data_IF_103569173228
#
_entry.id   IF_103569173228
#
_cell.length_a   1.000
_cell.length_b   1.000
_cell.length_c   1.000
_cell.angle_alpha   90.00
_cell.angle_beta   90.00
_cell.angle_gamma   90.00
#
_symmetry.space_group_name_H-M   'P 1'
#
loop_
_entity.id
_entity.type
_entity.pdbx_description
1 polymer ?
#
# COMPACT_ATOMS: atom_id res chain seq x y z
N UNK A 1 4.91 17.31 -4.64
CA UNK A 1 4.08 18.36 -5.13
C UNK A 1 4.65 19.79 -4.49
N UNK A 2 4.14 20.65 -5.95
CA UNK A 2 4.73 22.41 -5.94
C UNK A 2 4.29 22.48 -4.20
N UNK A 3 4.86 24.09 -4.19
CA UNK A 3 4.12 24.95 -3.46
C UNK A 3 2.56 25.29 -3.38
N UNK A 4 2.78 25.89 -4.79
CA UNK A 4 1.36 25.95 -5.15
C UNK A 4 0.15 25.04 -5.31
N UNK A 5 0.75 23.56 -4.83
CA UNK A 5 -0.69 22.33 -5.15
C UNK A 5 -0.69 22.34 -3.45
N UNK A 6 0.30 22.78 -2.46
CA UNK A 6 0.45 23.07 -1.34
C UNK A 6 -0.49 23.77 -1.15
N UNK A 7 -0.47 25.02 -1.08
CA UNK A 7 -1.28 25.90 -0.68
C UNK A 7 -2.61 25.83 -1.04
N UNK A 8 -3.19 24.97 -1.86
CA UNK A 8 -4.65 24.47 -1.98
C UNK A 8 -5.24 23.83 -0.93
N UNK A 9 -4.26 23.46 -0.05
CA UNK A 9 -4.73 22.31 0.91
C UNK A 9 -4.65 23.28 2.40
N UNK A 10 -4.24 24.83 2.49
CA UNK A 10 -4.04 25.29 3.40
C UNK A 10 -5.52 25.97 3.79
N UNK A 11 -6.10 25.76 5.04
CA UNK A 11 -7.56 26.09 5.15
C UNK A 11 -8.00 24.73 5.71
N UNK A 12 -7.33 23.49 5.80
CA UNK A 12 -8.02 22.05 6.00
C UNK A 12 -7.67 21.95 7.07
N UNK A 13 -6.59 22.40 7.53
CA UNK A 13 -5.95 22.49 9.71
C UNK A 13 -6.57 23.69 9.97
N UNK A 14 -7.74 24.16 9.46
CA UNK A 14 -8.60 25.01 10.41
C UNK A 14 -9.61 24.41 11.27
N UNK A 15 -10.26 23.38 10.79
CA UNK A 15 -10.96 21.93 11.33
C UNK A 15 -10.30 21.55 12.77
N UNK A 16 -9.16 21.41 12.79
CA UNK A 16 -8.57 21.25 13.87
C UNK A 16 -8.00 21.58 14.58
N UNK A 17 -8.97 22.61 15.76
CA UNK A 17 -8.40 23.54 16.50
C UNK A 17 -9.36 23.33 17.55
N UNK A 18 -9.23 24.18 18.92
CA UNK A 18 -9.90 24.03 20.52
C UNK A 18 -11.02 23.43 20.62
N UNK A 19 -11.75 24.19 19.56
CA UNK A 19 -13.15 23.93 19.72
C UNK A 19 -13.99 22.78 18.70
N UNK A 20 -12.98 22.44 18.20
CA UNK A 20 -13.41 21.28 16.96
C UNK A 20 -14.19 20.11 17.84
N UNK A 21 -15.43 19.84 17.01
CA UNK A 21 -15.59 18.03 17.70
C UNK A 21 -14.82 17.03 17.61
N UNK A 22 -14.25 16.53 18.39
CA UNK A 22 -13.03 15.24 18.40
C UNK A 22 -13.98 14.21 18.87
N UNK A 23 -15.45 13.58 18.73
CA UNK A 23 -15.77 12.57 18.97
C UNK A 23 -16.64 12.14 17.59
N UNK A 24 -16.20 10.70 17.00
CA UNK A 24 -16.74 10.13 16.28
C UNK A 24 -18.43 10.15 16.02
N UNK A 25 -18.76 9.95 15.35
CA UNK A 25 -20.52 9.86 14.75
C UNK A 25 -20.65 8.15 15.77
N UNK A 26 -20.02 7.33 16.02
CA UNK A 26 -20.14 5.95 17.18
C UNK A 26 -19.95 6.30 18.37
N UNK A 27 -19.45 7.50 18.62
CA UNK A 27 -18.98 7.96 19.92
C UNK A 27 -17.51 7.95 20.56
N UNK A 28 -16.59 7.81 19.56
CA UNK A 28 -15.33 7.51 20.11
C UNK A 28 -14.71 8.61 20.04
N UNK A 29 -13.81 8.87 21.07
CA UNK A 29 -13.00 10.75 21.47
C UNK A 29 -12.31 9.96 20.43
N UNK A 30 -12.26 10.79 19.98
CA UNK A 30 -10.82 11.32 18.79
C UNK A 30 -9.11 11.40 19.37
N UNK A 31 -9.53 11.93 21.14
CA UNK A 31 -8.26 12.12 21.56
C UNK A 31 -7.74 11.31 22.40
N UNK A 32 -8.06 9.99 22.28
CA UNK A 32 -7.95 8.90 22.76
C UNK A 32 -7.30 7.44 22.30
N UNK A 33 -6.40 6.69 22.10
CA UNK A 33 -6.31 6.00 21.48
C UNK A 33 -7.08 4.63 21.90
N UNK A 34 -7.42 3.82 21.02
CA UNK A 34 -8.22 2.64 21.29
C UNK A 34 -8.58 1.82 20.08
N UNK A 35 -9.05 2.59 18.91
CA UNK A 35 -9.51 2.68 17.71
C UNK A 35 -8.18 1.99 16.53
N UNK A 36 -7.85 0.36 16.41
CA UNK A 36 -7.54 0.09 15.56
C UNK A 36 -6.97 0.36 14.13
N UNK A 37 -8.19 0.04 13.36
CA UNK A 37 -8.86 0.56 12.26
C UNK A 37 -9.30 1.15 11.86
N UNK A 38 -9.10 2.41 12.20
CA UNK A 38 -9.70 3.96 11.84
C UNK A 38 -11.08 4.28 12.56
N UNK A 39 -11.79 5.78 12.73
CA UNK A 39 -13.01 5.55 12.51
C UNK A 39 -13.76 5.56 11.88
N UNK A 40 -15.05 5.42 12.01
CA UNK A 40 -16.47 4.75 11.12
C UNK A 40 -16.02 5.77 9.79
N UNK A 41 -16.47 6.89 9.83
CA UNK A 41 -16.07 8.11 8.98
C UNK A 41 -15.15 7.90 7.82
N UNK A 42 -13.95 8.37 8.59
CA UNK A 42 -13.17 7.46 7.53
C UNK A 42 -12.57 6.60 6.68
N UNK A 43 -13.25 5.43 7.10
CA UNK A 43 -13.61 4.27 6.57
C UNK A 43 -14.69 4.11 5.75
N UNK A 44 -15.80 4.84 5.59
CA UNK A 44 -16.37 4.94 5.21
C UNK A 44 -15.88 6.10 3.99
N UNK A 45 -15.56 6.89 4.11
CA UNK A 45 -14.87 7.88 3.00
C UNK A 45 -14.13 7.11 2.17
N UNK A 46 -13.10 6.38 2.40
CA UNK A 46 -12.00 5.57 2.09
C UNK A 46 -12.51 4.16 1.00
N UNK A 47 -13.77 3.70 1.85
CA UNK A 47 -14.70 2.28 1.15
C UNK A 47 -15.32 2.89 -0.43
N UNK A 48 -15.62 4.19 -0.27
CA UNK A 48 -16.23 4.66 -1.10
C UNK A 48 -15.06 4.71 -2.41
N UNK A 49 -14.28 5.77 -1.74
CA UNK A 49 -13.41 5.94 -2.59
C UNK A 49 -12.48 4.69 -3.53
N UNK A 50 -12.47 4.18 -2.63
CA UNK A 50 -11.59 2.47 -3.31
C UNK A 50 -12.79 1.44 -3.70
N UNK A 51 -14.19 1.94 -3.87
CA UNK A 51 -15.13 0.96 -4.02
C UNK A 51 -15.11 -0.49 -3.53
N UNK A 52 -14.74 -0.33 -2.18
CA UNK A 52 -14.40 -1.43 -1.62
C UNK A 52 -15.35 -1.53 -0.12
N UNK A 53 -16.02 -2.56 0.19
CA UNK A 53 -16.79 -2.62 1.14
C UNK A 53 -16.32 -2.29 2.62
N UNK A 54 -16.64 -1.21 3.51
CA UNK A 54 -15.91 -0.87 4.54
C UNK A 54 -15.32 -1.84 5.50
N UNK A 55 -15.71 -2.62 5.60
CA UNK A 55 -15.14 -3.95 6.44
C UNK A 55 -13.63 -4.67 5.84
N UNK A 56 -13.07 -4.00 4.79
CA UNK A 56 -12.27 -4.35 3.86
C UNK A 56 -11.69 -3.19 3.88
N UNK A 57 -11.41 -1.87 5.14
CA UNK A 57 -10.69 -0.56 5.00
C UNK A 57 -10.18 -0.84 6.55
N UNK A 58 -8.55 -0.73 6.68
CA UNK A 58 -8.19 -0.65 7.52
C UNK A 58 -7.50 0.64 7.55
N UNK A 59 -7.03 1.44 8.64
CA UNK A 59 -6.66 2.76 8.51
C UNK A 59 -5.34 2.95 9.07
N UNK A 60 -4.07 2.38 8.85
CA UNK A 60 -2.91 2.32 9.60
C UNK A 60 -2.07 3.41 10.21
N UNK A 61 -2.19 4.17 9.03
CA UNK A 61 -1.04 5.70 9.40
C UNK A 61 -1.44 6.29 7.99
N UNK A 62 -0.12 7.12 7.92
CA UNK A 62 -0.31 7.86 6.36
C UNK A 62 0.99 7.95 5.59
N UNK A 63 1.96 6.79 6.24
CA UNK A 63 2.78 6.27 5.83
C UNK A 63 3.10 5.08 4.91
N UNK A 64 2.27 5.02 3.30
CA UNK A 64 2.64 3.79 2.42
C UNK A 64 3.96 3.20 2.92
N UNK A 65 4.26 3.44 2.92
CA UNK A 65 6.13 2.65 2.69
C UNK A 65 6.40 1.86 3.88
N UNK A 66 5.91 2.63 5.25
CA UNK A 66 6.11 2.29 6.32
C UNK A 66 4.86 0.69 6.99
N UNK A 67 3.40 0.68 5.77
CA UNK A 67 2.57 -0.50 5.51
C UNK A 67 3.12 -1.11 4.94
N UNK A 68 3.71 -1.10 3.98
CA UNK A 68 4.47 -1.92 2.91
C UNK A 68 5.52 -2.51 3.47
N UNK A 69 6.43 -2.13 4.27
CA UNK A 69 7.45 -2.01 4.90
C UNK A 69 6.92 -3.49 6.29
N UNK A 70 6.13 -2.99 6.87
CA UNK A 70 5.43 -4.31 8.23
C UNK A 70 4.80 -5.11 7.59
N UNK A 71 3.76 -5.35 6.21
CA UNK A 71 3.36 -5.84 5.78
C UNK A 71 4.15 -6.83 5.56
N UNK A 72 5.57 -6.90 4.43
CA UNK A 72 6.28 -7.72 4.15
C UNK A 72 7.04 -8.34 5.47
N UNK A 73 7.53 -7.60 6.59
CA UNK A 73 7.73 -7.92 7.62
C UNK A 73 7.55 -8.64 8.25
N UNK A 74 5.87 -8.35 8.10
CA UNK A 74 5.30 -9.80 8.71
C UNK A 74 5.38 -11.09 8.23
N UNK A 75 4.93 -11.06 6.87
CA UNK A 75 5.45 -12.16 6.17
C UNK A 75 6.33 -12.79 6.01
N UNK A 76 7.60 -12.27 6.19
CA UNK A 76 8.81 -13.05 6.65
C UNK A 76 8.60 -13.50 7.90
N UNK A 77 7.87 -12.75 8.92
CA UNK A 77 8.39 -13.88 10.42
C UNK A 77 7.03 -14.55 10.42
N UNK A 78 5.49 -14.55 10.18
CA UNK A 78 4.56 -15.09 10.51
C UNK A 78 3.96 -15.85 9.73
N UNK A 79 3.99 -15.61 8.22
CA UNK A 79 3.94 -15.91 6.99
C UNK A 79 2.52 -14.99 6.62
N UNK A 80 1.49 -15.35 5.71
CA UNK A 80 0.37 -14.70 5.71
C UNK A 80 -0.70 -16.17 5.48
N UNK A 81 -1.76 -15.40 6.20
CA UNK A 81 -3.28 -16.28 6.56
C UNK A 81 -2.64 -18.23 6.64
N UNK A 82 -1.91 -18.18 7.87
CA UNK A 82 -1.65 -19.51 8.24
C UNK A 82 -0.29 -19.92 7.11
N UNK A 83 -0.02 -19.49 6.07
CA UNK A 83 0.94 -20.31 5.34
C UNK A 83 2.46 -20.17 6.63
N UNK A 84 3.25 -20.48 5.61
CA UNK A 84 4.70 -20.94 5.98
C UNK A 84 5.57 -19.42 6.21
N UNK A 85 5.69 -18.43 7.08
CA UNK A 85 7.17 -17.97 7.25
C UNK A 85 7.87 -17.36 6.23
N UNK A 86 7.82 -16.43 5.35
CA UNK A 86 8.70 -16.44 4.16
C UNK A 86 10.41 -16.51 4.38
N UNK A 87 10.72 -16.13 5.68
CA UNK A 87 12.33 -16.21 6.23
C UNK A 87 12.56 -17.93 6.46
N UNK A 88 11.71 -18.96 6.48
CA UNK A 88 11.24 -20.13 6.33
C UNK A 88 11.81 -20.77 4.98
N UNK A 89 11.38 -20.30 3.96
CA UNK A 89 11.45 -20.73 2.58
C UNK A 89 12.54 -20.60 2.24
N UNK A 90 13.33 -21.82 1.19
CA UNK A 90 14.94 -22.11 0.43
C UNK A 90 14.72 -20.37 -0.37
N UNK A 91 13.60 -19.75 -0.69
CA UNK A 91 13.82 -18.45 -1.69
C UNK A 91 11.88 -17.92 -1.63
N UNK A 92 12.46 -16.53 -1.91
CA UNK A 92 11.22 -15.68 -1.97
C UNK A 92 11.63 -14.93 -3.03
N UNK A 93 10.62 -14.41 -3.88
CA UNK A 93 10.95 -13.73 -4.96
C UNK A 93 9.67 -12.32 -5.03
N UNK A 94 9.88 -11.53 -5.69
CA UNK A 94 8.97 -10.35 -6.00
C UNK A 94 9.44 -9.81 -7.47
N UNK A 95 7.72 -9.97 -8.34
CA UNK A 95 7.95 -9.34 -9.49
C UNK A 95 8.23 -7.42 -9.16
N UNK A 96 9.43 -6.83 -9.84
CA UNK A 96 9.21 -5.42 -9.80
C UNK A 96 8.77 -4.71 -11.36
N UNK A 97 8.14 -4.27 -11.53
CA UNK A 97 7.13 -3.51 -12.57
C UNK A 97 8.38 -2.00 -12.67
N UNK A 98 9.44 -2.25 -13.66
CA UNK A 98 10.12 -1.19 -14.44
C UNK A 98 10.07 -0.51 -15.50
N UNK A 99 10.40 1.21 -15.64
CA UNK A 99 10.89 1.54 -14.54
C UNK A 99 9.45 1.87 -13.06
N UNK A 100 10.28 2.03 -12.16
CA UNK A 100 9.07 1.70 -10.83
C UNK A 100 9.86 2.53 -9.71
N UNK A 101 9.26 2.86 -8.52
CA UNK A 101 9.42 3.59 -7.61
C UNK A 101 10.57 2.71 -6.25
N UNK A 102 12.28 3.28 -6.61
CA UNK A 102 12.91 2.43 -5.98
C UNK A 102 12.62 2.26 -4.45
N UNK A 103 11.75 3.18 -3.93
CA UNK A 103 11.44 2.99 -2.26
C UNK A 103 11.28 1.60 -1.90
N UNK A 104 10.14 1.26 -2.86
CA UNK A 104 9.19 -0.08 -2.61
C UNK A 104 10.53 -1.30 -2.89
N UNK A 105 11.26 -0.84 -3.78
CA UNK A 105 12.58 -1.81 -4.42
C UNK A 105 13.41 -2.05 -3.12
N UNK A 106 14.16 -1.37 -2.48
CA UNK A 106 14.73 -1.24 -1.23
C UNK A 106 13.88 -1.75 -0.08
N UNK A 107 12.75 -2.10 0.19
CA UNK A 107 11.90 -2.92 1.22
C UNK A 107 12.50 -4.46 0.82
N UNK A 108 12.27 -4.69 -0.36
CA UNK A 108 12.84 -6.03 -1.15
C UNK A 108 14.05 -6.59 -0.81
N UNK A 109 14.82 -5.62 -1.20
CA UNK A 109 16.27 -5.29 -0.89
C UNK A 109 16.98 -5.76 0.36
N UNK A 110 15.99 -5.29 0.88
CA UNK A 110 16.50 -5.43 2.70
C UNK A 110 16.23 -6.66 3.46
N UNK A 111 14.90 -7.16 2.87
CA UNK A 111 14.92 -8.88 3.28
C UNK A 111 15.62 -9.48 3.07
N UNK A 112 16.43 -9.82 2.17
CA UNK A 112 17.04 -10.19 0.62
C UNK A 112 16.18 -10.93 -0.30
N UNK A 113 14.78 -10.21 -0.73
CA UNK A 113 13.86 -11.14 -2.11
C UNK A 113 14.82 -11.06 -3.04
N UNK A 114 14.71 -12.08 -4.04
CA UNK A 114 15.25 -11.50 -4.93
C UNK A 114 14.03 -10.73 -5.87
N UNK A 115 14.93 -10.00 -7.03
CA UNK A 115 13.70 -8.98 -7.75
C UNK A 115 13.67 -9.47 -9.48
N UNK A 116 12.42 -9.73 -9.78
CA UNK A 116 12.29 -9.73 -11.09
C UNK A 116 11.66 -8.48 -11.76
N UNK A 117 12.61 -8.38 -13.01
CA UNK A 117 11.87 -7.42 -13.35
C UNK A 117 11.22 -7.65 -14.60
N UNK A 118 10.03 -6.59 -14.53
CA UNK A 118 9.04 -6.48 -15.50
C UNK A 118 8.50 -5.51 -16.16
N UNK A 119 8.87 -5.42 -17.71
CA UNK A 119 8.46 -4.25 -18.23
C UNK A 119 7.08 -3.48 -17.77
N UNK A 120 7.33 -2.11 -17.80
CA UNK A 120 6.00 -1.61 -17.48
C UNK A 120 5.68 -0.48 -18.71
N UNK A 121 4.45 -1.47 -19.39
CA UNK A 121 3.81 -0.86 -20.73
C UNK A 121 2.88 0.42 -20.27
N UNK A 122 2.60 1.10 -21.00
CA UNK A 122 1.53 2.33 -21.19
C UNK A 122 0.38 2.09 -20.46
N UNK A 123 -0.13 0.61 -20.44
CA UNK A 123 -1.53 -0.09 -20.23
C UNK A 123 -1.10 -0.71 -18.64
N UNK A 124 0.43 -0.49 -17.95
CA UNK A 124 0.58 -1.25 -16.66
C UNK A 124 1.72 -1.89 -16.98
N UNK A 125 1.80 -3.45 -15.72
CA UNK A 125 3.09 -4.16 -16.19
C UNK A 125 2.57 -5.44 -17.44
N UNK A 126 3.43 -5.61 -17.93
CA UNK A 126 3.76 -6.89 -18.89
C UNK A 126 2.91 -8.08 -18.21
N UNK A 127 1.60 -7.83 -18.56
CA UNK A 127 1.20 -8.67 -17.38
C UNK A 127 1.01 -10.63 -18.05
N UNK A 128 1.33 -10.45 -19.36
CA UNK A 128 1.59 -11.81 -19.91
C UNK A 128 2.87 -12.38 -19.28
N UNK A 129 4.20 -11.69 -19.00
CA UNK A 129 5.00 -11.85 -18.23
C UNK A 129 4.98 -12.43 -17.04
N UNK A 130 3.95 -11.40 -16.45
CA UNK A 130 3.60 -11.60 -14.61
C UNK A 130 2.41 -13.34 -14.75
N UNK A 131 2.04 -13.36 -15.47
CA UNK A 131 1.51 -15.12 -15.39
C UNK A 131 1.77 -15.88 -15.82
N UNK A 132 2.64 -15.40 -17.10
CA UNK A 132 3.56 -16.87 -17.23
C UNK A 132 5.06 -17.04 -15.96
N UNK A 133 5.24 -15.87 -15.49
CA UNK A 133 6.34 -16.11 -14.39
C UNK A 133 5.45 -16.87 -12.91
N UNK A 134 4.48 -16.34 -12.47
CA UNK A 134 3.67 -16.72 -11.49
C UNK A 134 3.42 -18.20 -11.38
N UNK A 135 2.96 -18.59 -13.05
CA UNK A 135 2.52 -19.89 -13.13
C UNK A 135 3.90 -21.04 -12.93
N UNK A 136 4.59 -20.44 -13.65
CA UNK A 136 5.85 -21.41 -13.40
C UNK A 136 6.99 -21.38 -12.27
N UNK A 137 6.84 -20.33 -11.48
CA UNK A 137 7.85 -20.08 -10.11
C UNK A 137 7.20 -19.85 -8.79
N UNK A 138 6.89 -21.01 -8.09
CA UNK A 138 6.10 -20.85 -6.89
C UNK A 138 6.80 -19.75 -5.95
N UNK A 139 8.24 -19.62 -5.88
CA UNK A 139 9.21 -18.75 -5.11
C UNK A 139 8.45 -17.26 -4.72
N UNK A 140 7.76 -16.96 -6.38
CA UNK A 140 7.34 -15.49 -7.15
C UNK A 140 6.18 -15.24 -5.27
N UNK A 141 6.17 -14.46 -4.69
CA UNK A 141 5.02 -14.12 -3.37
C UNK A 141 4.31 -12.84 -3.75
N UNK A 142 5.02 -11.46 -4.50
CA UNK A 142 4.39 -10.57 -4.95
C UNK A 142 4.56 -9.49 -5.94
N UNK A 143 3.98 -8.63 -6.08
CA UNK A 143 4.35 -7.46 -7.06
C UNK A 143 4.23 -5.95 -6.43
N UNK A 144 5.49 -5.22 -6.65
CA UNK A 144 4.61 -4.17 -6.34
C UNK A 144 3.66 -3.15 -7.32
N UNK A 145 2.95 -2.09 -7.21
CA UNK A 145 1.66 -1.83 -7.98
C UNK A 145 1.78 -0.06 -7.32
N UNK A 146 1.80 0.69 -8.53
CA UNK A 146 1.06 2.03 -8.25
C UNK A 146 0.56 1.98 -9.55
N UNK A 147 -1.21 1.36 -9.29
CA UNK A 147 -1.75 1.10 -10.26
C UNK A 147 -2.32 2.94 -11.07
N UNK A 148 -2.44 3.95 -10.36
CA UNK A 148 -2.99 5.58 -10.51
C UNK A 148 -1.54 6.33 -10.90
N UNK A 149 -1.19 6.63 -11.69
CA UNK A 149 -0.19 7.49 -11.69
C UNK A 149 1.52 7.17 -11.22
N UNK A 150 1.51 6.03 -11.56
CA UNK A 150 2.78 5.15 -11.30
C UNK A 150 3.87 6.08 -11.38
N UNK A 151 4.70 6.45 -10.57
CA UNK A 151 6.08 6.73 -9.52
C UNK A 151 7.46 5.70 -10.81
N UNK A 152 8.39 6.62 -11.82
CA UNK A 152 8.39 8.10 -12.05
C UNK A 152 7.47 8.34 -13.12
N UNK A 153 7.10 7.21 -14.18
CA UNK A 153 6.35 7.46 -14.75
C UNK A 153 5.04 7.89 -15.33
N UNK A 154 4.20 7.94 -14.62
CA UNK A 154 2.84 8.44 -14.22
C UNK A 154 1.72 7.15 -15.01
N UNK A 155 2.20 6.44 -15.51
CA UNK A 155 0.88 5.72 -16.31
C UNK A 155 0.18 5.09 -15.54
N UNK A 156 -1.26 5.27 -15.84
CA UNK A 156 -2.43 4.63 -14.81
C UNK A 156 -2.38 3.25 -15.73
N UNK A 157 -2.62 2.08 -14.86
CA UNK A 157 -3.32 1.37 -15.77
C UNK A 157 -4.42 0.70 -15.70
N UNK A 158 -4.40 -0.12 -17.15
CA UNK A 158 -6.09 -0.39 -17.62
C UNK A 158 -6.78 -1.17 -16.60
N UNK A 159 -7.82 -1.23 -17.53
CA UNK A 159 -9.04 -2.35 -16.66
C UNK A 159 -8.58 -3.62 -17.22
#
# INVERSE_FOLDING_TARGET
PSKAQLDLSNGLMDVLNGDSDLVSSDGVDCRNYGVLDGITEARKLLADMSEVPERNILIYGNSSLNVMFDTVSRAMTHGIMGSTPWCKLDKVKFLCPVPGYDRHFAITEYFGIEMINVPLLPTGPDMDMVEKLVAEDPAIKGIWCVPKYSNPTGVSYSD
#
